data_IF_145950337159
#
_entry.id   IF_145950337159
#
_cell.length_a   1.000
_cell.length_b   1.000
_cell.length_c   1.000
_cell.angle_alpha   90.00
_cell.angle_beta   90.00
_cell.angle_gamma   90.00
#
_symmetry.space_group_name_H-M   'P 1'
#
loop_
_entity.id
_entity.type
_entity.pdbx_description
1 polymer ?
#
# COMPACT_ATOMS: atom_id res chain seq x y z
N UNK A 1 -8.29 -7.14 3.96
CA UNK A 1 -8.01 -7.84 3.00
C UNK A 1 -8.75 -9.07 2.70
N UNK A 2 -9.78 -9.62 2.85
CA UNK A 2 -10.36 -10.38 2.19
C UNK A 2 -10.99 -9.92 0.85
N UNK A 3 -10.91 -8.64 0.75
CA UNK A 3 -11.60 -8.03 -0.36
C UNK A 3 -10.31 -8.29 -1.65
N UNK A 4 -8.70 -8.12 -1.05
CA UNK A 4 -7.82 -8.82 -1.94
C UNK A 4 -8.30 -10.06 -2.76
N UNK A 5 -8.16 -11.09 -1.43
CA UNK A 5 -8.53 -12.28 -1.94
C UNK A 5 -9.78 -12.44 -2.99
N UNK A 6 -10.96 -11.82 -2.92
CA UNK A 6 -12.07 -11.97 -3.73
C UNK A 6 -12.14 -11.19 -4.84
N UNK A 7 -11.80 -10.28 -4.51
CA UNK A 7 -11.42 -8.83 -6.15
C UNK A 7 -11.18 -9.86 -7.51
N UNK A 8 -11.99 -9.70 -8.45
CA UNK A 8 -11.40 -10.49 -9.64
C UNK A 8 -10.21 -9.73 -10.39
N UNK A 9 -9.51 -8.97 -10.12
CA UNK A 9 -8.32 -8.06 -10.32
C UNK A 9 -7.02 -8.18 -9.26
N UNK A 10 -7.40 -9.19 -8.73
CA UNK A 10 -6.10 -9.05 -7.52
C UNK A 10 -6.33 -11.25 -7.53
N UNK A 11 -6.32 -11.82 -8.29
CA UNK A 11 -6.38 -13.13 -8.24
C UNK A 11 -4.95 -13.86 -8.23
N UNK A 12 -4.56 -13.10 -8.94
CA UNK A 12 -2.70 -13.83 -8.79
C UNK A 12 -2.48 -14.23 -6.50
N UNK A 13 -3.00 -13.13 -6.20
CA UNK A 13 -2.85 -13.02 -4.87
C UNK A 13 -3.50 -14.50 -4.32
N UNK A 14 -4.15 -15.06 -4.66
CA UNK A 14 -4.97 -16.26 -4.38
C UNK A 14 -3.84 -17.91 -4.22
N UNK A 15 -3.48 -17.20 -4.59
CA UNK A 15 -2.58 -18.51 -4.67
C UNK A 15 -1.10 -18.55 -3.71
N UNK A 16 -1.29 -17.16 -2.62
CA UNK A 16 -0.19 -17.20 -1.68
C UNK A 16 -1.31 -17.53 -0.40
N UNK A 17 -0.56 -17.95 0.48
CA UNK A 17 -1.48 -18.80 2.25
C UNK A 17 -2.56 -17.09 2.49
N UNK A 18 -3.80 -17.75 2.74
CA UNK A 18 -4.84 -16.19 3.17
C UNK A 18 -3.80 -15.57 4.29
N UNK A 19 -3.12 -15.89 5.54
CA UNK A 19 -2.87 -15.34 6.46
C UNK A 19 -1.22 -14.95 6.03
N UNK A 20 -0.67 -15.34 4.98
CA UNK A 20 0.45 -14.07 4.94
C UNK A 20 -0.21 -12.73 3.94
N UNK A 21 -1.39 -13.10 3.05
CA UNK A 21 -2.01 -11.80 2.55
C UNK A 21 -2.74 -10.69 3.51
N UNK A 22 -2.86 -11.79 4.93
CA UNK A 22 -3.42 -10.97 5.79
C UNK A 22 -2.31 -9.86 6.17
N UNK A 23 -0.91 -10.55 6.64
CA UNK A 23 0.45 -10.24 7.78
C UNK A 23 0.61 -8.85 6.72
N UNK A 24 0.42 -9.49 5.00
CA UNK A 24 1.42 -8.21 4.06
C UNK A 24 0.28 -7.11 3.57
N UNK A 25 -0.99 -7.05 4.12
CA UNK A 25 -1.53 -5.48 4.76
C UNK A 25 -1.48 -5.28 5.60
N UNK A 26 -1.63 -5.63 7.07
CA UNK A 26 -0.84 -5.32 8.42
C UNK A 26 -0.03 -5.06 8.34
N UNK A 27 1.15 -5.12 7.19
CA UNK A 27 2.83 -4.42 7.33
C UNK A 27 2.14 -3.56 6.55
N UNK A 28 1.43 -3.17 5.52
CA UNK A 28 1.45 -2.12 5.09
C UNK A 28 0.94 -1.04 6.02
N UNK A 29 -0.22 -1.10 6.35
CA UNK A 29 -0.63 0.00 7.71
C UNK A 29 0.13 -0.13 8.89
N UNK A 30 1.30 -0.91 9.05
CA UNK A 30 2.33 -0.42 10.26
C UNK A 30 3.02 0.69 9.77
N UNK A 31 3.69 0.09 8.48
CA UNK A 31 4.43 1.01 8.06
C UNK A 31 3.91 2.88 7.22
N UNK A 32 2.91 2.41 7.14
CA UNK A 32 2.41 3.47 6.89
C UNK A 32 2.24 4.64 8.09
N UNK A 33 1.60 4.11 9.58
CA UNK A 33 1.74 4.82 10.66
C UNK A 33 2.87 5.10 11.01
N UNK A 34 3.95 4.57 10.92
CA UNK A 34 5.48 5.18 11.34
C UNK A 34 5.56 5.90 10.65
N UNK A 35 5.58 6.59 9.32
CA UNK A 35 5.37 7.34 8.14
C UNK A 35 5.20 8.32 8.29
N UNK A 36 3.33 8.66 8.63
CA UNK A 36 2.86 9.60 9.04
C UNK A 36 3.16 10.42 10.13
N UNK A 37 3.90 9.55 11.26
CA UNK A 37 4.51 10.14 12.51
C UNK A 37 5.25 10.81 12.40
N UNK A 38 6.31 10.55 11.24
CA UNK A 38 7.90 10.87 11.18
C UNK A 38 7.97 11.72 10.06
N UNK A 39 6.65 12.17 9.27
CA UNK A 39 7.61 13.29 8.22
C UNK A 39 7.64 12.72 6.58
N UNK A 40 7.85 11.43 7.07
CA UNK A 40 7.64 10.43 5.64
C UNK A 40 9.14 10.70 5.13
N UNK A 41 9.99 9.92 5.82
CA UNK A 41 11.46 9.85 5.43
C UNK A 41 11.47 9.13 3.99
N UNK A 42 11.81 9.72 2.71
CA UNK A 42 11.42 9.60 1.21
C UNK A 42 12.19 8.11 0.81
N UNK A 43 13.61 8.08 1.41
CA UNK A 43 14.42 7.14 1.06
C UNK A 43 14.05 5.26 1.55
N UNK A 44 13.52 5.90 2.89
CA UNK A 44 13.15 4.46 3.38
C UNK A 44 11.97 3.72 3.08
N UNK A 45 10.81 4.56 2.60
CA UNK A 45 9.71 4.36 1.82
C UNK A 45 10.17 3.88 0.46
N UNK A 46 11.10 4.69 -0.22
CA UNK A 46 12.07 3.73 -1.47
C UNK A 46 12.67 2.80 -1.04
N UNK A 47 13.18 2.41 -0.56
CA UNK A 47 13.97 0.97 -0.60
C UNK A 47 12.99 -0.21 -0.22
N UNK A 48 12.06 0.10 0.97
CA UNK A 48 11.21 -0.91 1.11
C UNK A 48 10.47 -1.22 0.09
N UNK A 49 9.73 -0.66 -0.62
CA UNK A 49 8.85 -0.84 -1.51
C UNK A 49 9.32 -1.03 -2.77
N UNK A 50 10.56 -0.78 -3.32
CA UNK A 50 11.51 -1.32 -4.29
C UNK A 50 11.48 -2.62 -4.46
N UNK A 51 11.69 -3.01 -3.15
CA UNK A 51 12.16 -4.11 -2.70
C UNK A 51 11.22 -5.05 -2.85
N UNK A 52 9.83 -4.24 -2.13
CA UNK A 52 8.59 -5.04 -2.11
C UNK A 52 8.16 -5.72 -3.82
N UNK A 53 8.32 -4.55 -4.30
CA UNK A 53 8.13 -4.78 -6.28
C UNK A 53 8.97 -5.98 -6.78
N UNK A 54 10.23 -6.21 -6.35
CA UNK A 54 10.92 -7.55 -7.02
C UNK A 54 10.37 -8.88 -6.15
N UNK A 55 10.30 -8.66 -5.02
CA UNK A 55 9.54 -9.54 -4.43
C UNK A 55 8.57 -9.99 -4.67
N UNK A 56 7.37 -9.22 -5.61
CA UNK A 56 6.34 -9.69 -6.18
C UNK A 56 6.54 -10.14 -7.42
N UNK A 57 7.37 -9.55 -8.07
CA UNK A 57 7.95 -9.84 -9.52
C UNK A 57 8.20 -11.83 -8.95
N UNK A 58 8.93 -12.26 -8.12
CA UNK A 58 9.49 -13.64 -8.05
C UNK A 58 8.26 -14.32 -7.20
N UNK A 59 7.46 -13.89 -7.04
CA UNK A 59 6.09 -14.80 -6.40
C UNK A 59 5.30 -14.57 -7.42
N UNK A 60 5.35 -14.06 -8.64
CA UNK A 60 4.68 -14.31 -9.62
C UNK A 60 3.56 -13.52 -9.99
N UNK A 61 3.39 -11.81 -8.85
CA UNK A 61 2.50 -11.29 -8.79
C UNK A 61 2.55 -10.08 -9.58
N UNK A 62 1.33 -10.11 -11.37
CA UNK A 62 1.60 -8.93 -11.82
C UNK A 62 1.34 -7.60 -11.34
N UNK A 63 1.67 -6.49 -12.18
CA UNK A 63 2.21 -5.51 -11.37
C UNK A 63 0.81 -4.58 -10.85
N UNK A 64 0.01 -4.95 -12.40
CA UNK A 64 -1.39 -4.49 -12.31
C UNK A 64 -2.14 -4.72 -11.07
N UNK A 65 -2.01 -6.31 -10.44
CA UNK A 65 -2.82 -6.91 -9.39
C UNK A 65 -1.74 -6.81 -7.90
N UNK A 66 -0.65 -6.00 -7.83
CA UNK A 66 -0.18 -5.35 -6.40
C UNK A 66 -0.44 -4.03 -6.59
N UNK A 67 -0.61 -3.30 -8.02
CA UNK A 67 -1.78 -1.38 -7.73
C UNK A 67 -2.48 -2.01 -7.30
N UNK A 68 -3.80 -2.57 -8.00
CA UNK A 68 -5.44 -2.69 -7.13
C UNK A 68 -5.25 -3.20 -6.07
N UNK A 69 -4.37 -3.96 -5.68
CA UNK A 69 -4.38 -4.58 -4.07
C UNK A 69 -3.93 -3.09 -3.44
N UNK A 70 -2.91 -2.46 -3.34
CA UNK A 70 -2.33 -0.69 -2.68
C UNK A 70 -3.61 -0.20 -3.11
N UNK A 71 -4.74 -0.30 -4.30
CA UNK A 71 -6.01 1.10 -4.47
C UNK A 71 -6.84 0.40 -3.63
N UNK A 72 -7.06 -1.06 -3.02
CA UNK A 72 -7.98 -1.17 -2.00
C UNK A 72 -7.63 -1.19 -0.71
N UNK A 73 -6.15 -0.93 -0.12
CA UNK A 73 -5.40 -0.89 1.14
C UNK A 73 -6.12 0.70 0.97
N UNK A 74 -6.18 1.66 0.28
CA UNK A 74 -6.02 2.84 0.32
C UNK A 74 -7.61 3.29 0.52
N UNK A 75 -8.44 2.92 -0.33
CA UNK A 75 -10.05 3.16 0.00
C UNK A 75 -10.16 2.81 1.22
N UNK A 76 -9.70 1.26 1.70
CA UNK A 76 -10.16 0.91 3.11
C UNK A 76 -9.51 2.05 4.35
N UNK A 77 -8.59 2.60 4.02
CA UNK A 77 -8.39 3.44 5.18
C UNK A 77 -9.00 4.82 5.01
N UNK A 78 -9.35 5.09 3.93
CA UNK A 78 -10.00 6.54 3.56
C UNK A 78 -11.17 6.43 4.44
N UNK A 79 -11.63 5.00 4.44
CA UNK A 79 -12.92 4.84 4.68
C UNK A 79 -13.16 4.87 6.29
N UNK A 80 -12.05 4.51 6.79
CA UNK A 80 -11.78 3.97 8.16
C UNK A 80 -11.70 5.66 9.10
N UNK A 81 -10.78 6.66 8.20
CA UNK A 81 -10.52 7.98 8.04
C UNK A 81 -11.99 8.83 8.58
N UNK A 82 -12.66 8.86 7.13
CA UNK A 82 -13.69 9.03 7.36
C UNK A 82 -14.96 8.56 8.06
N UNK A 83 -14.59 7.71 8.61
CA UNK A 83 -15.75 7.26 9.66
C UNK A 83 -15.19 7.87 10.98
N UNK A 84 -14.08 8.10 11.36
CA UNK A 84 -13.39 8.81 12.73
C UNK A 84 -13.82 10.04 12.00
N UNK A 85 -13.54 10.81 11.50
CA UNK A 85 -14.32 12.30 11.54
C UNK A 85 -15.99 12.32 11.11
N UNK A 86 -16.78 11.55 11.34
CA UNK A 86 -18.06 11.61 11.12
C UNK A 86 -18.49 11.21 13.20
N UNK A 87 -17.48 10.38 13.96
CA UNK A 87 -17.63 10.63 15.07
C UNK A 87 -16.74 11.47 15.79
N UNK A 88 -16.09 12.47 15.64
CA UNK A 88 -15.56 12.90 16.58
C UNK A 88 -15.86 14.41 16.39
N UNK A 89 -14.95 15.59 17.12
CA UNK A 89 -14.73 17.20 17.31
C UNK A 89 -13.07 17.17 16.77
N UNK A 90 -13.12 16.39 15.36
CA UNK A 90 -12.12 16.75 14.97
C UNK A 90 -11.84 17.64 14.38
N UNK A 91 -10.10 18.12 14.69
CA UNK A 91 -10.13 19.58 13.69
C UNK A 91 -9.76 19.07 12.48
N UNK A 92 -10.67 19.90 11.88
CA UNK A 92 -10.72 19.40 10.26
C UNK A 92 -9.73 19.61 9.55
N UNK A 93 -8.91 20.77 10.06
CA UNK A 93 -7.30 20.97 9.73
C UNK A 93 -6.21 19.66 9.70
N UNK A 94 -6.25 19.25 11.02
CA UNK A 94 -5.53 18.13 10.98
C UNK A 94 -5.96 16.39 10.16
N UNK A 95 -6.97 16.40 10.36
CA UNK A 95 -7.80 15.59 9.69
C UNK A 95 -7.34 15.29 8.00
N UNK A 96 -7.36 16.60 7.30
CA UNK A 96 -6.56 16.77 5.60
C UNK A 96 -5.57 16.83 5.97
N UNK A 97 -4.07 17.48 6.95
CA UNK A 97 -3.21 16.95 7.03
C UNK A 97 -2.76 15.47 6.86
N UNK A 98 -3.56 14.36 7.84
CA UNK A 98 -3.49 13.17 7.50
C UNK A 98 -4.12 12.61 6.47
N UNK A 99 -5.02 12.96 6.30
CA UNK A 99 -5.15 12.59 4.80
C UNK A 99 -4.24 12.24 3.51
N UNK A 100 -4.07 13.60 3.49
CA UNK A 100 -2.95 14.64 2.67
C UNK A 100 -1.58 13.34 2.66
N UNK A 101 -0.94 12.96 3.46
CA UNK A 101 -0.13 12.24 4.27
C UNK A 101 -0.43 10.56 3.86
N UNK A 102 -1.54 10.11 4.16
CA UNK A 102 -1.91 8.92 3.52
C UNK A 102 -2.11 8.82 1.95
N UNK A 103 -2.38 9.60 1.58
CA UNK A 103 -2.25 9.66 -0.38
C UNK A 103 -1.24 9.83 -0.37
N UNK A 104 0.16 10.29 -0.04
CA UNK A 104 1.40 10.53 -0.37
C UNK A 104 2.05 9.63 -0.33
N UNK A 105 2.12 8.83 0.84
CA UNK A 105 2.49 7.34 1.59
C UNK A 105 1.96 6.02 -0.31
N UNK A 106 0.47 6.02 0.03
CA UNK A 106 0.02 4.89 -1.09
C UNK A 106 0.66 5.32 -2.50
N UNK A 107 1.27 6.70 -2.82
CA UNK A 107 1.33 6.97 -4.31
C UNK A 107 3.23 6.78 -4.35
N UNK A 108 3.88 6.99 -3.47
CA UNK A 108 5.03 6.65 -3.32
C UNK A 108 5.18 4.98 -3.21
N UNK A 109 4.46 4.03 -2.27
CA UNK A 109 4.56 2.77 -2.21
C UNK A 109 4.21 2.03 -3.48
N UNK A 110 3.10 2.84 -4.17
CA UNK A 110 2.91 2.07 -5.84
C UNK A 110 3.91 2.89 -6.86
N UNK A 111 4.62 3.83 -6.71
CA UNK A 111 5.58 4.31 -7.96
C UNK A 111 7.04 3.21 -7.21
N UNK A 112 7.18 3.37 -5.70
CA UNK A 112 8.92 2.42 -5.83
C UNK A 112 8.21 1.23 -6.21
N UNK A 113 7.16 0.65 -5.82
CA UNK A 113 7.08 -1.26 -6.62
C UNK A 113 6.76 -1.18 -7.86
N UNK A 114 6.56 -0.37 -8.54
CA UNK A 114 6.71 -0.44 -9.96
C UNK A 114 8.08 -0.51 -10.54
N UNK A 115 9.03 0.55 -9.96
CA UNK A 115 10.25 0.43 -10.21
C UNK A 115 10.79 -1.03 -9.58
N UNK A 116 10.60 -1.16 -8.73
CA UNK A 116 11.37 -2.38 -8.12
C UNK A 116 11.31 -3.38 -9.27
N UNK A 117 9.88 -3.96 -8.97
CA UNK A 117 9.62 -4.22 -10.43
C UNK A 117 9.81 -4.82 -11.89
N UNK A 118 9.88 -3.13 -12.11
CA UNK A 118 10.40 -3.10 -13.67
C UNK A 118 12.03 -3.25 -13.72
N UNK A 119 12.82 -2.84 -13.24
CA UNK A 119 14.29 -3.12 -12.68
C UNK A 119 14.37 -4.86 -12.37
N UNK A 120 13.27 -5.72 -11.64
CA UNK A 120 13.98 -6.68 -11.48
C UNK A 120 13.78 -7.84 -12.75
N UNK A 121 12.64 -7.62 -13.16
CA UNK A 121 12.35 -7.55 -14.56
C UNK A 121 13.22 -7.45 -15.56
N UNK A 122 14.64 -6.87 -15.61
CA UNK A 122 15.49 -6.01 -16.63
C UNK A 122 14.91 -5.61 -17.58
N UNK A 123 13.85 -4.36 -17.46
CA UNK A 123 13.68 -3.76 -18.42
C UNK A 123 14.27 -2.64 -17.83
N UNK A 124 15.78 -2.31 -18.21
CA UNK A 124 16.37 -0.63 -18.44
C UNK A 124 16.54 -0.25 -19.87
N UNK A 125 15.48 0.98 -19.26
CA UNK A 125 14.85 1.65 -20.59
C UNK A 125 16.09 2.80 -20.72
#
# INVERSE_FOLDING_TARGET
MNDVLRNKKTVAYRKLDPQDVYEIGSRVYREMSKWVAKDLPKEEVKEYYQKLGKIRLHEGIPASQFFQALVLLKRHMWLFLKKQLENEMTDYKQAMEVSDRVVLFFDRAAYYMLIGYEEERGKKW
#
